data_IF_551780184735
#
_entry.id   IF_551780184735
#
_cell.length_a   1.000
_cell.length_b   1.000
_cell.length_c   1.000
_cell.angle_alpha   90.00
_cell.angle_beta   90.00
_cell.angle_gamma   90.00
#
_symmetry.space_group_name_H-M   'P 1'
#
loop_
_entity.id
_entity.type
_entity.pdbx_description
1 polymer ?
#
# COMPACT_ATOMS: atom_id res chain seq x y z
N UNK A 1 -0.42 19.54 2.73
CA UNK A 1 -0.88 18.25 2.85
C UNK A 1 -1.27 18.01 4.13
N UNK A 2 -2.80 17.26 4.39
CA UNK A 2 -2.74 16.98 5.73
C UNK A 2 -2.16 15.43 6.15
N UNK A 3 -1.37 15.20 7.11
CA UNK A 3 -1.01 13.89 7.08
C UNK A 3 -1.54 12.98 8.26
N UNK A 4 -1.54 11.71 8.27
CA UNK A 4 -2.42 11.24 9.33
C UNK A 4 -1.87 9.50 9.35
N UNK A 5 -2.39 8.73 10.45
CA UNK A 5 -1.97 7.39 9.88
C UNK A 5 -3.20 6.49 9.85
N UNK A 6 -3.31 5.78 9.31
CA UNK A 6 -4.05 4.84 9.45
C UNK A 6 -4.08 3.59 9.97
N UNK A 7 -4.90 2.82 11.02
CA UNK A 7 -4.60 2.62 12.29
C UNK A 7 -4.31 1.41 11.42
N UNK A 8 -4.98 0.56 10.66
CA UNK A 8 -4.78 -0.01 9.29
C UNK A 8 -5.18 -0.45 8.51
N UNK A 9 -4.86 -1.07 7.53
CA UNK A 9 -4.60 -1.14 6.39
C UNK A 9 -4.46 -2.52 5.37
N UNK A 10 -5.69 -2.78 4.68
CA UNK A 10 -5.59 -4.23 4.16
C UNK A 10 -5.73 -4.23 2.91
N UNK A 11 -4.43 -5.00 2.39
CA UNK A 11 -4.35 -5.68 0.54
C UNK A 11 -4.18 -7.12 0.69
N UNK A 12 -5.46 -7.69 0.10
CA UNK A 12 -5.51 -9.23 -0.05
C UNK A 12 -5.56 -9.53 1.36
N UNK A 13 -4.63 -10.68 1.68
CA UNK A 13 -4.58 -11.29 3.22
C UNK A 13 -3.54 -10.36 3.79
N UNK A 14 -3.08 -9.39 3.64
CA UNK A 14 -1.94 -8.80 4.40
C UNK A 14 -2.71 -7.63 5.19
N UNK A 15 -2.68 -7.61 6.21
CA UNK A 15 -2.71 -6.25 7.27
C UNK A 15 -1.77 -5.46 7.53
N UNK A 16 -1.44 -4.60 7.39
CA UNK A 16 -0.47 -4.05 7.06
C UNK A 16 -1.03 -2.11 8.79
N UNK A 17 -0.64 -2.28 10.03
CA UNK A 17 -0.60 -1.63 11.19
C UNK A 17 0.07 -0.16 10.49
N UNK A 18 -0.63 1.28 11.59
CA UNK A 18 0.01 2.21 11.56
C UNK A 18 0.71 3.11 10.44
N UNK A 19 -0.39 2.81 9.24
CA UNK A 19 0.36 2.70 7.68
C UNK A 19 -0.16 4.55 7.58
N UNK A 20 1.35 5.52 7.06
CA UNK A 20 1.56 6.58 7.30
C UNK A 20 0.45 7.24 5.24
N UNK A 21 -0.35 8.45 5.96
CA UNK A 21 -1.07 8.55 4.69
C UNK A 21 -0.93 10.39 4.70
N UNK A 22 -0.59 10.60 3.17
CA UNK A 22 -1.33 11.88 3.02
C UNK A 22 -2.70 12.37 2.38
N UNK A 23 -3.44 13.18 2.86
CA UNK A 23 -4.48 13.88 2.43
C UNK A 23 -4.26 15.18 1.77
N UNK A 24 -4.72 15.22 0.48
CA UNK A 24 -4.04 16.63 -0.28
C UNK A 24 -5.66 17.40 -0.40
N UNK A 25 -5.84 18.64 0.40
CA UNK A 25 -7.08 19.48 -0.36
C UNK A 25 -6.64 20.16 -1.30
N UNK A 26 -6.47 19.44 -2.17
CA UNK A 26 -6.36 20.43 -3.56
C UNK A 26 -7.89 20.31 -3.95
N UNK A 27 -7.80 21.35 -4.81
CA UNK A 27 -9.65 22.13 -5.33
C UNK A 27 -9.81 20.88 -6.52
N UNK A 28 -10.76 20.54 -6.28
CA UNK A 28 -12.13 19.32 -6.62
C UNK A 28 -11.69 19.60 -7.87
N UNK A 29 -11.19 18.63 -8.56
CA UNK A 29 -11.03 18.33 -10.38
C UNK A 29 -9.61 17.20 -10.40
N UNK A 30 -8.43 17.13 -9.74
CA UNK A 30 -7.31 16.55 -10.36
C UNK A 30 -6.96 15.28 -9.80
N UNK A 31 -7.07 15.08 -8.51
CA UNK A 31 -7.09 13.49 -7.75
C UNK A 31 -8.30 12.88 -7.53
N UNK A 32 -8.54 12.15 -8.58
CA UNK A 32 -9.78 11.82 -8.21
C UNK A 32 -9.16 9.93 -7.82
N UNK A 33 -8.52 9.10 -7.33
CA UNK A 33 -8.20 8.14 -6.81
C UNK A 33 -7.54 8.05 -5.44
N UNK A 34 -7.49 7.61 -5.13
CA UNK A 34 -6.17 6.55 -4.18
C UNK A 34 -4.68 6.17 -4.47
N UNK A 35 -4.02 7.00 -4.09
CA UNK A 35 -2.55 6.36 -4.68
C UNK A 35 -1.64 5.48 -3.94
N UNK A 36 -0.97 4.53 -4.14
CA UNK A 36 -0.29 3.43 -3.29
C UNK A 36 1.17 4.02 -3.58
N UNK A 37 1.61 4.34 -2.69
CA UNK A 37 3.35 4.34 -3.04
C UNK A 37 4.40 3.46 -2.83
N UNK A 38 5.96 3.48 -3.25
CA UNK A 38 6.54 2.47 -3.53
C UNK A 38 6.87 2.22 -1.74
N UNK A 39 6.75 2.67 -0.93
CA UNK A 39 6.86 2.52 0.51
C UNK A 39 5.73 1.14 0.89
N UNK A 40 4.47 1.22 0.24
CA UNK A 40 3.74 0.20 0.27
C UNK A 40 3.88 -1.11 -0.67
N UNK A 41 4.50 -0.61 -1.52
CA UNK A 41 4.27 -1.33 -3.25
C UNK A 41 5.26 -2.74 -2.42
N UNK A 42 6.65 -2.20 -2.38
CA UNK A 42 8.01 -3.11 -2.34
C UNK A 42 7.29 -4.13 -0.83
N UNK A 43 6.50 -4.24 -0.16
CA UNK A 43 5.89 -5.47 0.86
C UNK A 43 5.39 -6.37 0.16
N UNK A 44 5.21 -6.00 -1.42
CA UNK A 44 4.65 -7.16 -2.02
C UNK A 44 5.87 -7.60 -2.80
N UNK A 45 5.82 -8.56 -3.58
CA UNK A 45 6.35 -9.27 -4.87
C UNK A 45 4.93 -9.49 -5.62
N UNK A 46 4.76 -9.17 -6.29
CA UNK A 46 3.25 -8.72 -6.84
C UNK A 46 3.69 -9.18 -8.80
N UNK A 47 2.58 -9.74 -9.01
CA UNK A 47 2.14 -10.09 -10.37
C UNK A 47 0.99 -9.72 -11.03
N UNK A 48 0.81 -8.67 -12.08
CA UNK A 48 -0.11 -8.14 -12.55
C UNK A 48 -0.65 -8.65 -14.37
N UNK A 49 -2.23 -9.33 -13.92
CA UNK A 49 -2.60 -10.95 -14.72
C UNK A 49 -3.34 -9.56 -15.81
N UNK A 50 -3.32 -8.90 -16.81
CA UNK A 50 -4.35 -8.60 -17.48
C UNK A 50 -5.33 -9.03 -18.43
N UNK A 51 -5.09 -10.47 -18.31
CA UNK A 51 -5.75 -11.06 -18.98
C UNK A 51 -6.80 -11.49 -18.30
N UNK A 52 -6.49 -12.25 -16.57
CA UNK A 52 -7.52 -12.83 -15.43
C UNK A 52 -8.46 -11.20 -14.97
N UNK A 53 -7.75 -9.92 -15.00
CA UNK A 53 -8.19 -8.80 -15.38
C UNK A 53 -7.85 -8.75 -13.07
N UNK A 54 -6.41 -9.21 -12.56
CA UNK A 54 -6.19 -9.85 -11.25
C UNK A 54 -4.95 -9.22 -10.92
N UNK A 55 -4.58 -9.17 -9.70
CA UNK A 55 -3.09 -9.10 -9.14
C UNK A 55 -3.20 -10.11 -7.96
N UNK A 56 -1.73 -10.71 -8.77
CA UNK A 56 -1.15 -11.91 -7.41
C UNK A 56 -0.76 -10.92 -6.26
N UNK A 57 -0.59 -11.60 -5.38
CA UNK A 57 0.11 -10.72 -3.84
C UNK A 57 0.68 -11.81 -3.60
N UNK A 58 2.04 -11.81 -2.66
CA UNK A 58 2.73 -12.29 -2.07
C UNK A 58 3.30 -11.51 -1.02
N UNK A 59 3.23 -11.70 0.33
CA UNK A 59 4.19 -11.25 0.97
C UNK A 59 5.73 -10.89 0.67
N UNK A 60 6.46 -9.91 0.38
CA UNK A 60 7.84 -9.73 0.70
C UNK A 60 8.36 -9.93 1.67
N UNK A 61 9.24 -11.66 1.80
CA UNK A 61 9.45 -12.09 2.77
C UNK A 61 11.08 -10.94 3.48
N UNK A 62 11.99 -10.67 2.32
CA UNK A 62 12.97 -9.51 2.61
C UNK A 62 12.62 -8.10 3.47
N UNK A 63 10.82 -7.88 3.48
CA UNK A 63 10.46 -6.60 4.22
C UNK A 63 10.41 -6.82 5.66
N UNK A 64 10.44 -8.34 6.24
CA UNK A 64 10.34 -8.56 7.38
C UNK A 64 12.18 -8.81 7.85
N UNK A 65 13.29 -8.00 7.41
CA UNK A 65 14.55 -8.30 8.26
C UNK A 65 14.47 -7.56 9.28
N UNK A 66 13.76 -7.43 10.36
CA UNK A 66 14.30 -6.85 11.36
C UNK A 66 13.67 -7.93 12.63
N UNK A 67 14.01 -9.54 12.45
CA UNK A 67 14.10 -10.04 13.69
C UNK A 67 15.49 -9.05 14.34
N UNK A 68 15.09 -8.62 15.50
CA UNK A 68 15.79 -8.51 16.81
C UNK A 68 15.59 -9.59 17.23
N UNK A 69 17.29 -10.20 17.74
CA UNK A 69 17.34 -11.36 18.54
C UNK A 69 16.29 -11.26 19.93
#
# INVERSE_FOLDING_TARGET
VKKAVLPEFSLGKTTLSHVPVGFFEGAIGQQKMSVMGGALLKRFNMVIDRKNSCIYLKANSKFGLSLTP
#
